data_IF_369135023197
#
_entry.id   IF_369135023197
#
_cell.length_a   1.000
_cell.length_b   1.000
_cell.length_c   1.000
_cell.angle_alpha   90.00
_cell.angle_beta   90.00
_cell.angle_gamma   90.00
#
_symmetry.space_group_name_H-M   'P 1'
#
loop_
_entity.id
_entity.type
_entity.pdbx_description
1 polymer ?
#
# COMPACT_ATOMS: atom_id res chain seq x y z
N UNK A 1 -33.78 26.05 -8.64
CA UNK A 1 -34.49 24.94 -9.17
C UNK A 1 -33.91 23.93 -8.20
N UNK A 2 -33.82 23.16 -7.64
CA UNK A 2 -32.80 22.55 -6.53
C UNK A 2 -32.07 21.34 -7.31
N UNK A 3 -30.73 21.54 -7.29
CA UNK A 3 -29.88 19.97 -7.39
C UNK A 3 -29.06 19.43 -6.12
N UNK A 4 -30.10 18.80 -5.47
CA UNK A 4 -30.04 18.61 -4.24
C UNK A 4 -28.20 17.46 -4.17
N UNK A 5 -27.34 18.06 -3.36
CA UNK A 5 -26.12 17.41 -3.10
C UNK A 5 -26.03 15.92 -3.41
N UNK A 6 -26.03 15.40 -4.49
CA UNK A 6 -25.41 13.79 -4.19
C UNK A 6 -23.99 13.57 -3.58
N UNK A 7 -24.42 12.99 -2.35
CA UNK A 7 -22.68 12.59 -1.38
C UNK A 7 -22.15 11.75 -2.40
N UNK A 8 -20.61 12.14 -2.49
CA UNK A 8 -19.80 11.49 -2.77
C UNK A 8 -19.08 9.91 -2.18
N UNK A 9 -19.87 8.98 -3.17
CA UNK A 9 -19.46 7.46 -2.03
C UNK A 9 -17.70 7.22 -2.84
N UNK A 10 -16.76 6.71 -1.46
CA UNK A 10 -15.54 6.28 -1.94
C UNK A 10 -15.74 4.90 -1.74
N UNK A 11 -15.30 3.57 -2.52
CA UNK A 11 -15.46 2.53 -2.58
C UNK A 11 -14.18 2.19 -1.35
N UNK A 12 -14.68 0.78 -0.59
CA UNK A 12 -13.72 -0.05 -0.24
C UNK A 12 -12.27 0.20 -0.55
N UNK A 13 -11.17 0.10 -0.01
CA UNK A 13 -9.82 0.18 0.13
C UNK A 13 -9.29 -1.07 0.71
N UNK A 14 -8.75 -2.29 -0.16
CA UNK A 14 -8.65 -3.43 0.42
C UNK A 14 -6.88 -2.93 0.95
N UNK A 15 -6.59 -4.17 1.70
CA UNK A 15 -5.40 -4.44 2.46
C UNK A 15 -4.36 -4.41 1.56
N UNK A 16 -3.52 -3.79 1.69
CA UNK A 16 -2.02 -3.00 1.29
C UNK A 16 -1.28 -2.37 1.84
N UNK A 17 -0.02 -2.67 1.79
CA UNK A 17 1.48 -1.98 2.18
C UNK A 17 1.68 -0.49 1.53
N UNK A 18 0.88 -0.05 0.88
CA UNK A 18 1.27 1.46 -0.02
C UNK A 18 0.29 2.18 0.20
N UNK A 19 -0.10 3.25 -0.69
CA UNK A 19 -0.88 4.29 -0.54
C UNK A 19 -2.44 4.35 -0.47
N UNK A 20 -2.58 4.30 0.74
CA UNK A 20 -4.27 4.40 1.46
C UNK A 20 -4.39 5.39 2.59
N UNK A 21 -5.87 4.62 2.88
CA UNK A 21 -6.06 5.78 3.64
C UNK A 21 -6.51 4.45 4.58
N UNK A 22 -6.30 5.09 5.87
CA UNK A 22 -6.12 3.72 7.15
C UNK A 22 -7.50 4.12 8.23
N UNK A 23 -8.03 3.02 8.20
CA UNK A 23 -8.46 2.56 9.36
C UNK A 23 -9.42 1.34 9.90
N UNK A 24 -8.24 0.48 8.99
CA UNK A 24 -8.08 -1.40 9.87
C UNK A 24 -6.90 -1.14 9.79
N UNK A 25 -5.64 -2.16 10.50
CA UNK A 25 -4.58 -2.13 10.53
C UNK A 25 -4.46 -4.08 10.54
N UNK A 26 -3.82 -4.79 9.63
CA UNK A 26 -3.11 -5.88 10.16
C UNK A 26 -1.72 -6.51 10.12
N UNK A 27 -0.99 -6.87 11.04
CA UNK A 27 0.05 -7.50 11.48
C UNK A 27 0.28 -8.63 10.13
N UNK A 28 1.49 -7.75 8.95
CA UNK A 28 1.56 -8.99 7.78
C UNK A 28 2.49 -10.43 8.73
N UNK A 29 2.91 -10.16 9.58
CA UNK A 29 3.66 -11.62 10.09
C UNK A 29 2.30 -12.28 10.59
N UNK A 30 1.33 -11.96 10.92
CA UNK A 30 0.59 -12.74 11.24
C UNK A 30 0.05 -13.71 10.33
N UNK A 31 -0.32 -12.55 9.06
CA UNK A 31 -0.48 -13.40 7.84
C UNK A 31 0.48 -13.97 7.44
N UNK A 32 1.34 -13.60 7.55
CA UNK A 32 2.34 -14.88 7.18
C UNK A 32 2.61 -15.92 8.03
N UNK A 33 2.85 -16.01 9.12
CA UNK A 33 3.08 -17.23 10.04
C UNK A 33 1.26 -18.10 9.97
N UNK A 34 0.30 -17.61 9.63
CA UNK A 34 -0.58 -18.43 8.82
C UNK A 34 -0.60 -19.01 7.45
N UNK A 35 0.25 -18.43 6.74
CA UNK A 35 0.21 -18.95 5.62
C UNK A 35 1.38 -20.26 5.78
N UNK A 36 2.42 -19.55 6.20
CA UNK A 36 3.63 -20.53 6.61
C UNK A 36 3.16 -21.83 7.39
N UNK A 37 2.19 -21.76 7.96
CA UNK A 37 1.61 -23.48 8.65
C UNK A 37 0.83 -23.81 7.66
N UNK A 38 -0.21 -23.11 7.29
CA UNK A 38 -1.36 -23.65 6.50
C UNK A 38 -1.18 -23.78 4.67
N UNK A 39 -0.03 -22.98 4.12
CA UNK A 39 0.10 -22.95 2.98
C UNK A 39 1.47 -22.04 2.50
N UNK A 40 2.07 -23.23 2.79
CA UNK A 40 3.76 -22.90 2.38
C UNK A 40 3.99 -22.39 1.02
N UNK A 41 3.03 -23.17 0.25
CA UNK A 41 3.41 -23.19 -1.41
C UNK A 41 2.65 -21.58 -1.36
N UNK A 42 2.36 -20.73 -0.85
CA UNK A 42 1.59 -19.07 -1.21
C UNK A 42 2.89 -18.34 -0.85
N UNK A 43 3.69 -19.11 0.43
CA UNK A 43 4.81 -18.38 0.74
C UNK A 43 5.57 -18.45 0.02
N UNK A 44 5.99 -19.06 -1.43
CA UNK A 44 7.06 -19.60 -2.39
C UNK A 44 6.60 -18.84 -3.15
N UNK A 45 5.47 -18.80 -3.51
CA UNK A 45 5.16 -17.94 -4.74
C UNK A 45 5.38 -16.44 -4.51
N UNK A 46 4.76 -15.88 -2.87
CA UNK A 46 4.89 -14.95 -2.88
C UNK A 46 6.72 -14.11 -2.43
N UNK A 47 7.34 -14.50 -2.83
CA UNK A 47 8.81 -14.57 -2.45
C UNK A 47 9.45 -14.63 -4.14
N UNK A 48 9.06 -15.00 -4.98
CA UNK A 48 9.46 -15.52 -6.32
C UNK A 48 9.08 -13.50 -7.27
N UNK A 49 9.33 -13.75 -8.51
CA UNK A 49 9.17 -11.91 -9.13
C UNK A 49 7.58 -12.41 -9.52
N UNK A 50 7.23 -10.89 -9.41
CA UNK A 50 6.77 -10.47 -10.13
C UNK A 50 6.64 -8.94 -10.89
N UNK A 51 5.86 -9.28 -11.85
CA UNK A 51 5.73 -7.72 -12.79
C UNK A 51 4.64 -7.30 -12.05
N UNK A 52 5.44 -5.65 -11.27
CA UNK A 52 4.50 -4.51 -10.74
C UNK A 52 4.07 -4.07 -11.55
N UNK A 53 3.21 -2.94 -12.18
CA UNK A 53 3.22 -2.58 -13.12
C UNK A 53 3.46 -1.02 -12.31
N UNK A 54 4.14 0.16 -13.03
CA UNK A 54 4.74 1.05 -12.31
C UNK A 54 3.78 2.20 -12.74
N UNK A 55 2.86 2.11 -13.96
CA UNK A 55 1.60 3.22 -14.07
C UNK A 55 2.59 4.32 -14.30
N UNK A 56 3.17 4.71 -15.20
CA UNK A 56 4.23 5.30 -15.78
C UNK A 56 4.24 5.26 -17.57
N UNK A 57 4.59 6.22 -18.14
CA UNK A 57 4.63 6.45 -19.79
C UNK A 57 6.06 6.33 -19.80
N UNK A 58 6.44 4.80 -19.34
CA UNK A 58 8.11 4.60 -19.86
C UNK A 58 8.29 3.33 -20.09
N UNK A 59 9.46 3.48 -20.69
CA UNK A 59 10.24 2.32 -21.88
C UNK A 59 10.28 0.78 -20.70
N UNK A 60 10.05 1.27 -19.72
CA UNK A 60 9.91 0.44 -19.07
C UNK A 60 8.30 0.07 -18.19
N UNK A 61 7.63 -1.04 -18.68
CA UNK A 61 6.11 -0.70 -18.07
C UNK A 61 6.13 -1.42 -16.95
N UNK A 62 6.67 -2.19 -16.37
CA UNK A 62 6.90 -3.25 -14.97
C UNK A 62 8.39 -3.16 -14.20
N UNK A 63 8.15 -3.41 -13.18
CA UNK A 63 9.37 -3.88 -12.58
C UNK A 63 9.14 -5.74 -11.79
N UNK A 64 10.13 -6.55 -12.10
CA UNK A 64 9.90 -7.69 -11.46
C UNK A 64 10.76 -7.39 -10.29
N UNK A 65 9.73 -7.86 -9.12
CA UNK A 65 10.45 -8.34 -7.67
C UNK A 65 9.66 -9.00 -7.06
N UNK A 66 10.17 -9.61 -5.75
CA UNK A 66 9.15 -10.01 -4.77
C UNK A 66 7.88 -9.77 -4.30
N UNK A 67 7.21 -10.08 -3.56
CA UNK A 67 6.27 -9.14 -2.45
C UNK A 67 6.90 -9.60 -1.01
N UNK A 68 7.07 -10.85 -0.46
CA UNK A 68 7.51 -11.37 0.77
C UNK A 68 9.18 -11.34 0.59
N UNK A 69 10.14 -10.54 1.64
CA UNK A 69 11.55 -10.83 1.83
C UNK A 69 11.43 -11.22 3.29
N UNK A 70 12.51 -12.38 2.59
CA UNK A 70 13.24 -12.64 4.56
C UNK A 70 14.36 -11.86 4.53
N UNK A 71 14.45 -11.04 5.78
CA UNK A 71 15.74 -10.26 6.23
C UNK A 71 16.51 -11.28 7.38
N UNK A 72 17.30 -11.75 7.24
CA UNK A 72 18.23 -12.59 8.13
C UNK A 72 18.54 -11.63 9.37
N UNK A 73 18.67 -12.49 10.77
CA UNK A 73 19.46 -11.29 12.09
C UNK A 73 20.73 -10.68 11.43
N UNK A 74 21.08 -9.34 12.01
CA UNK A 74 21.84 -8.93 12.00
C UNK A 74 22.41 -8.74 13.77
N UNK A 75 23.81 -8.21 13.41
CA UNK A 75 24.24 -7.82 15.24
C UNK A 75 23.36 -6.86 15.98
N UNK A 76 22.69 -6.03 15.08
CA UNK A 76 21.90 -4.63 15.67
C UNK A 76 20.40 -4.92 14.74
N UNK A 77 19.90 -5.86 14.56
CA UNK A 77 18.89 -6.56 14.27
C UNK A 77 18.28 -8.01 13.96
N UNK A 78 17.03 -8.25 14.85
CA UNK A 78 16.35 -9.16 14.52
C UNK A 78 16.05 -9.59 13.36
N UNK A 79 16.18 -10.79 12.69
CA UNK A 79 15.51 -11.71 11.66
C UNK A 79 14.08 -11.25 11.92
N UNK A 80 13.51 -11.14 10.14
CA UNK A 80 12.14 -10.59 10.21
C UNK A 80 11.95 -10.95 9.00
N UNK A 81 10.39 -11.11 8.51
CA UNK A 81 9.95 -11.08 6.85
C UNK A 81 9.51 -9.48 6.78
N UNK A 82 9.79 -8.97 5.29
CA UNK A 82 9.33 -7.18 5.05
C UNK A 82 7.98 -8.23 3.62
N UNK A 83 7.08 -7.50 4.14
CA UNK A 83 6.14 -7.48 2.82
C UNK A 83 5.75 -6.31 2.15
N UNK A 84 5.70 -6.54 1.07
CA UNK A 84 5.17 -5.11 0.69
C UNK A 84 4.28 -5.69 -0.67
N UNK A 85 3.28 -4.77 -0.80
CA UNK A 85 2.29 -5.40 -2.14
C UNK A 85 1.08 -4.32 -1.79
N UNK A 86 0.47 -4.18 -3.18
CA UNK A 86 -1.09 -3.76 -3.63
C UNK A 86 -1.49 -4.39 -4.42
N UNK A 87 -2.68 -4.35 -4.15
CA UNK A 87 -3.40 -5.32 -5.47
C UNK A 87 -3.35 -4.89 -6.94
N UNK A 88 -3.57 -3.57 -6.47
CA UNK A 88 -4.23 -2.35 -8.45
C UNK A 88 -3.19 -2.82 -9.35
N UNK A 89 -1.36 -3.01 -8.44
CA UNK A 89 -0.51 -3.34 -9.60
C UNK A 89 -0.41 -4.67 -10.78
N UNK A 90 -1.71 -5.69 -9.89
CA UNK A 90 -1.42 -6.53 -10.55
C UNK A 90 -2.69 -6.90 -11.62
N UNK A 91 -3.97 -6.33 -10.96
CA UNK A 91 -5.38 -6.12 -11.78
C UNK A 91 -5.44 -5.16 -12.05
N UNK A 92 -4.91 -4.34 -12.48
CA UNK A 92 -5.46 -2.49 -12.42
C UNK A 92 -6.37 -1.84 -11.10
N UNK A 93 -7.47 -0.50 -11.13
CA UNK A 93 -7.92 -0.51 -10.44
C UNK A 93 -8.90 0.88 -10.98
N UNK A 94 -10.28 0.43 -11.34
CA UNK A 94 -11.22 1.82 -11.55
C UNK A 94 -10.54 2.14 -12.95
N UNK A 95 -10.30 3.24 -13.00
CA UNK A 95 -10.26 4.11 -14.59
C UNK A 95 -8.70 3.43 -14.41
N UNK A 96 -7.59 2.80 -14.05
CA UNK A 96 -6.85 2.48 -14.60
C UNK A 96 -6.57 1.23 -14.30
N UNK A 97 -7.01 0.45 -15.23
CA UNK A 97 -6.84 -0.87 -15.95
C UNK A 97 -4.95 -1.48 -15.94
N UNK A 98 -5.04 -2.28 -15.84
CA UNK A 98 -3.60 -3.04 -15.84
C UNK A 98 -3.44 -2.90 -17.28
N UNK A 99 -2.18 -2.55 -17.84
CA UNK A 99 -1.82 -2.84 -19.24
C UNK A 99 -1.49 -4.11 -19.47
N UNK A 100 -2.22 -3.88 -20.75
CA UNK A 100 -2.25 -5.62 -22.00
C UNK A 100 -1.12 -6.05 -22.31
N UNK A 101 0.15 -5.17 -22.25
CA UNK A 101 1.52 -5.79 -22.67
C UNK A 101 1.91 -6.14 -21.33
N UNK A 102 1.80 -6.11 -20.44
CA UNK A 102 2.39 -6.62 -18.66
C UNK A 102 1.67 -8.18 -19.01
N UNK A 103 2.70 -9.37 -18.83
CA UNK A 103 1.62 -10.53 -18.80
C UNK A 103 1.25 -10.69 -17.03
N UNK A 104 -0.55 -11.29 -17.99
CA UNK A 104 -1.22 -11.88 -16.66
C UNK A 104 -0.85 -12.17 -15.80
N UNK A 105 -1.46 -12.33 -14.24
CA UNK A 105 -0.55 -12.67 -12.82
C UNK A 105 -1.14 -14.16 -13.23
N UNK A 106 -0.32 -15.53 -12.84
CA UNK A 106 -0.60 -16.96 -12.73
C UNK A 106 -1.79 -17.24 -11.85
N UNK A 107 -2.28 -18.32 -11.86
CA UNK A 107 -3.41 -19.00 -11.18
C UNK A 107 -3.12 -19.11 -9.50
N UNK A 108 -1.43 -19.45 -9.17
CA UNK A 108 -1.12 -19.05 -8.25
C UNK A 108 -0.63 -17.60 -7.40
N UNK A 109 -0.52 -16.71 -8.14
CA UNK A 109 -0.20 -15.06 -8.12
C UNK A 109 -1.53 -14.55 -7.84
N UNK A 110 -2.83 -14.98 -8.21
CA UNK A 110 -4.10 -14.77 -8.02
C UNK A 110 -4.47 -15.48 -6.67
N UNK A 111 -4.52 -16.54 -6.01
CA UNK A 111 -4.64 -16.97 -5.19
C UNK A 111 -3.68 -16.25 -3.81
N UNK A 112 -2.98 -15.91 -4.25
CA UNK A 112 -1.64 -15.42 -2.99
C UNK A 112 -1.94 -14.53 -2.46
N UNK A 113 -2.44 -13.33 -3.77
CA UNK A 113 -3.04 -11.94 -3.73
C UNK A 113 -4.68 -12.06 -3.09
N UNK A 114 -5.67 -12.79 -2.76
CA UNK A 114 -6.43 -13.44 -2.48
C UNK A 114 -6.31 -13.97 -1.49
N UNK A 115 -5.25 -14.67 -0.49
CA UNK A 115 -5.06 -14.96 0.75
C UNK A 115 -5.04 -13.51 1.74
N UNK A 116 -3.98 -12.82 1.06
CA UNK A 116 -2.82 -11.72 1.72
C UNK A 116 -4.43 -10.83 1.94
N UNK A 117 -5.47 -10.59 1.19
CA UNK A 117 -6.41 -10.02 1.29
C UNK A 117 -7.81 -10.65 2.41
N UNK A 118 -7.93 -12.00 2.43
CA UNK A 118 -8.76 -12.42 3.44
C UNK A 118 -7.95 -12.49 4.47
N UNK A 119 -6.97 -12.86 4.89
CA UNK A 119 -6.22 -13.00 6.19
C UNK A 119 -6.23 -11.21 6.66
N UNK A 120 -5.57 -10.81 5.81
CA UNK A 120 -5.68 -9.22 6.12
C UNK A 120 -7.24 -9.10 7.03
N UNK A 121 -8.02 -8.80 6.55
CA UNK A 121 -9.78 -8.82 6.91
C UNK A 121 -9.63 -9.32 7.64
N UNK A 122 -9.35 -11.08 8.01
CA UNK A 122 -9.64 -11.94 9.05
C UNK A 122 -9.00 -11.18 10.35
N UNK A 123 -7.52 -10.81 10.40
CA UNK A 123 -6.66 -10.50 11.49
C UNK A 123 -6.59 -9.23 11.48
N UNK A 124 -7.71 -8.15 10.88
CA UNK A 124 -7.30 -7.02 11.24
C UNK A 124 -8.35 -6.39 12.33
N UNK A 125 -6.98 -5.33 13.30
CA UNK A 125 -8.12 -4.35 14.02
C UNK A 125 -8.65 -3.35 13.74
N UNK A 126 -9.69 -2.79 13.79
CA UNK A 126 -10.36 -1.71 13.23
C UNK A 126 -10.03 -0.28 14.63
N UNK A 127 -9.44 0.57 14.29
CA UNK A 127 -8.91 1.19 14.87
C UNK A 127 -10.28 2.84 15.08
N UNK A 128 -10.59 3.33 16.18
CA UNK A 128 -11.38 4.20 16.17
C UNK A 128 -10.55 5.34 16.32
N UNK A 129 -10.60 5.64 15.11
CA UNK A 129 -9.62 6.89 14.32
C UNK A 129 -10.57 8.49 14.41
N UNK A 130 -10.13 9.22 14.92
CA UNK A 130 -11.33 10.35 15.59
C UNK A 130 -10.51 11.52 15.07
N UNK A 131 -10.95 12.59 14.76
CA UNK A 131 -10.57 14.15 14.43
C UNK A 131 -8.79 14.38 15.49
N UNK A 132 -7.81 14.32 14.79
CA UNK A 132 -6.89 14.95 15.66
C UNK A 132 -6.40 13.97 16.03
N UNK A 133 -6.35 12.64 15.88
CA UNK A 133 -5.83 11.38 15.75
C UNK A 133 -4.56 11.26 14.89
N UNK A 134 -3.35 10.52 15.51
CA UNK A 134 -2.55 10.31 14.78
C UNK A 134 -2.32 8.94 14.48
N UNK A 135 -1.68 8.45 13.71
CA UNK A 135 -1.81 6.74 13.17
C UNK A 135 -0.13 6.51 12.53
N UNK A 136 0.59 6.24 12.93
CA UNK A 136 2.09 5.59 12.88
C UNK A 136 2.47 4.69 12.37
N UNK A 137 2.26 3.68 10.67
CA UNK A 137 2.04 2.45 10.54
C UNK A 137 3.45 2.08 9.70
N UNK A 138 4.25 1.61 10.40
CA UNK A 138 5.35 0.98 9.69
C UNK A 138 4.45 0.28 8.60
N UNK A 139 5.00 0.58 7.06
CA UNK A 139 4.59 0.19 5.96
C UNK A 139 5.49 -1.17 5.07
N UNK A 140 6.43 -1.65 6.28
CA UNK A 140 7.23 -2.77 5.78
C UNK A 140 6.57 -4.48 6.82
N UNK A 141 5.54 -3.78 8.04
CA UNK A 141 5.26 -5.00 8.95
C UNK A 141 3.43 -5.05 8.86
N UNK A 142 2.76 -3.69 8.59
CA UNK A 142 1.94 -3.86 8.98
C UNK A 142 0.73 -3.46 7.37
N UNK A 143 -0.13 -4.05 7.28
CA UNK A 143 -1.32 -4.05 6.19
C UNK A 143 -2.09 -2.71 6.92
N UNK A 144 -2.52 -1.95 5.79
CA UNK A 144 -3.94 -0.95 6.41
C UNK A 144 -4.75 -0.96 5.28
N UNK A 145 -6.01 -0.78 5.91
CA UNK A 145 -7.19 -0.80 4.49
C UNK A 145 -8.15 0.26 4.79
N UNK A 146 -8.99 0.93 4.30
CA UNK A 146 -10.12 1.13 4.66
C UNK A 146 -11.72 1.39 4.05
N UNK A 147 -12.41 1.28 4.84
CA UNK A 147 -13.93 0.39 4.43
C UNK A 147 -14.16 1.96 3.92
N UNK A 148 -15.47 1.21 3.02
CA UNK A 148 -16.16 2.56 1.87
C UNK A 148 -17.08 3.24 2.57
N UNK A 149 -17.17 5.02 2.16
CA UNK A 149 -17.32 5.85 3.25
C UNK A 149 -18.66 6.60 2.20
N UNK A 150 -19.72 7.41 2.88
CA UNK A 150 -20.57 8.64 1.78
C UNK A 150 -19.79 9.91 2.66
N UNK A 151 -19.24 10.89 1.72
CA UNK A 151 -19.58 12.29 2.32
C UNK A 151 -20.89 12.66 2.38
N UNK A 152 -21.26 13.76 3.18
CA UNK A 152 -22.07 14.77 2.58
C UNK A 152 -21.69 15.83 2.71
N UNK A 153 -22.16 17.52 2.48
CA UNK A 153 -22.16 18.32 2.30
C UNK A 153 -21.45 18.75 3.74
N UNK A 154 -21.96 18.53 4.85
CA UNK A 154 -21.47 19.17 6.26
C UNK A 154 -20.40 18.04 6.80
N UNK A 155 -20.58 16.87 6.43
CA UNK A 155 -19.72 15.85 6.75
C UNK A 155 -18.37 15.29 5.62
N UNK A 156 -17.60 15.93 5.24
CA UNK A 156 -16.07 15.34 4.07
C UNK A 156 -14.97 14.66 5.30
N UNK A 157 -14.79 13.37 4.59
CA UNK A 157 -13.25 13.55 5.51
C UNK A 157 -12.06 13.65 4.79
N UNK A 158 -11.16 14.29 5.43
CA UNK A 158 -10.12 15.27 5.37
C UNK A 158 -8.81 14.29 5.76
N UNK A 159 -7.69 13.84 5.15
CA UNK A 159 -6.57 13.63 6.19
C UNK A 159 -5.12 13.63 5.24
N UNK A 160 -4.45 14.05 6.27
CA UNK A 160 -2.99 14.25 6.52
C UNK A 160 -2.19 13.20 6.11
N UNK A 161 -1.49 12.94 4.99
CA UNK A 161 -0.57 11.59 5.39
C UNK A 161 0.58 12.21 4.64
N UNK A 162 1.87 11.67 5.45
CA UNK A 162 2.47 12.03 5.43
C UNK A 162 3.46 10.77 5.74
N UNK A 163 4.77 10.67 4.43
CA UNK A 163 5.86 9.56 4.12
C UNK A 163 6.98 9.48 4.90
N UNK A 164 7.00 8.66 6.26
CA UNK A 164 8.15 9.17 6.99
C UNK A 164 9.55 8.40 6.84
N UNK A 165 10.70 8.53 6.88
CA UNK A 165 12.13 7.56 7.02
C UNK A 165 13.17 8.56 7.74
N UNK A 166 13.59 7.82 8.70
CA UNK A 166 14.70 8.03 9.77
C UNK A 166 15.72 6.94 9.35
N UNK A 167 16.69 7.73 8.46
CA UNK A 167 17.73 7.18 7.65
C UNK A 167 19.10 5.94 8.28
N UNK A 168 18.48 6.40 10.18
CA UNK A 168 19.48 5.73 11.13
C UNK A 168 18.51 4.65 11.86
N UNK A 169 17.13 5.11 11.50
CA UNK A 169 16.13 3.71 12.63
C UNK A 169 15.13 3.13 11.36
N UNK A 170 15.23 3.77 10.04
CA UNK A 170 15.05 2.61 9.35
C UNK A 170 15.48 1.21 9.37
N UNK A 171 14.24 0.07 8.72
CA UNK A 171 14.97 -1.06 8.11
C UNK A 171 15.54 -0.87 7.08
N UNK A 172 16.33 -1.66 7.69
CA UNK A 172 17.20 -2.33 6.17
C UNK A 172 15.79 -2.43 4.69
N UNK A 173 16.24 -1.86 3.59
CA UNK A 173 15.72 -1.66 2.51
C UNK A 173 15.60 -3.15 1.63
N UNK A 174 15.06 -3.93 1.63
CA UNK A 174 15.11 -4.88 0.71
C UNK A 174 16.13 -4.64 -0.83
N UNK A 175 16.62 -4.87 -1.27
CA UNK A 175 17.29 -4.90 -2.37
C UNK A 175 16.69 -4.35 -4.01
N UNK A 176 15.42 -5.21 -4.19
CA UNK A 176 14.63 -4.66 -5.27
C UNK A 176 13.35 -3.57 -4.75
N UNK A 177 13.75 -3.01 -3.53
CA UNK A 177 12.79 -2.12 -3.55
C UNK A 177 13.54 -0.27 -3.30
N UNK A 178 14.85 -0.66 -3.03
CA UNK A 178 16.08 0.24 -3.28
C UNK A 178 15.18 1.73 -4.26
N UNK A 179 15.25 1.24 -5.80
CA UNK A 179 15.04 1.98 -6.76
C UNK A 179 13.82 3.05 -6.16
N UNK A 180 12.57 2.64 -6.09
CA UNK A 180 11.29 2.95 -5.27
C UNK A 180 11.56 3.63 -4.14
N UNK A 181 12.34 3.73 -3.41
CA UNK A 181 12.04 3.91 -2.18
C UNK A 181 13.26 5.24 -2.13
N UNK A 182 14.57 5.45 -3.61
CA UNK A 182 14.76 6.59 -3.74
C UNK A 182 14.05 7.56 -4.38
N UNK A 183 13.23 7.06 -5.06
CA UNK A 183 12.06 8.08 -5.56
C UNK A 183 11.31 8.81 -4.85
N UNK A 184 11.20 8.24 -3.64
CA UNK A 184 10.86 8.44 -2.31
C UNK A 184 11.06 9.47 -1.71
N UNK A 185 12.40 9.20 -1.10
CA UNK A 185 13.06 9.86 0.05
C UNK A 185 14.67 10.35 -0.60
N UNK A 186 15.26 10.54 -1.84
CA UNK A 186 16.09 10.80 -2.05
C UNK A 186 16.01 12.58 -2.78
N UNK A 187 16.28 13.28 -2.72
CA UNK A 187 16.16 14.52 -3.17
C UNK A 187 15.43 15.49 -2.85
N UNK A 188 14.96 15.25 -2.01
CA UNK A 188 13.79 15.87 -0.92
C UNK A 188 14.34 17.71 -0.41
N UNK A 189 13.71 18.26 -0.99
CA UNK A 189 14.28 20.00 -0.16
C UNK A 189 12.85 20.08 0.40
N UNK A 190 13.13 21.01 1.53
CA UNK A 190 12.38 21.15 2.42
C UNK A 190 11.36 22.16 1.80
N UNK A 191 11.79 22.94 0.91
CA UNK A 191 11.29 24.54 0.19
C UNK A 191 10.07 23.70 -1.14
N UNK A 192 10.24 22.17 -1.25
CA UNK A 192 9.77 22.07 -2.16
C UNK A 192 8.64 21.12 -1.79
N UNK A 193 8.39 20.75 -0.35
CA UNK A 193 7.43 19.97 0.33
C UNK A 193 6.06 20.66 0.14
N UNK A 194 4.76 20.22 -0.11
CA UNK A 194 3.78 20.90 -0.52
C UNK A 194 2.58 19.90 1.09
N UNK A 195 1.81 21.09 1.90
CA UNK A 195 0.89 20.62 2.76
C UNK A 195 0.50 21.58 2.74
N UNK A 196 -0.70 20.66 1.82
CA UNK A 196 -2.29 21.88 1.33
C UNK A 196 -2.94 22.14 3.14
N UNK A 197 -2.91 23.64 2.89
CA UNK A 197 -4.31 24.17 4.04
C UNK A 197 -5.54 24.18 3.61
N UNK A 198 -5.80 23.37 2.16
CA UNK A 198 -7.49 23.55 1.53
C UNK A 198 -7.21 22.27 1.51
N UNK A 199 -8.52 20.95 1.29
CA UNK A 199 -9.08 20.13 0.85
C UNK A 199 -8.82 20.29 -0.36
N UNK A 200 -8.24 18.92 -1.09
CA UNK A 200 -7.88 19.09 -2.55
C UNK A 200 -7.95 17.07 -2.83
N UNK A 201 -8.62 17.03 -3.69
CA UNK A 201 -8.45 15.87 -4.41
C UNK A 201 -7.47 15.79 -5.74
N UNK A 202 -6.96 14.48 -4.86
CA UNK A 202 -5.75 14.41 -5.27
C UNK A 202 -5.83 12.97 -6.53
N UNK A 203 -5.11 14.00 -7.84
CA UNK A 203 -5.01 13.44 -9.50
C UNK A 203 -4.22 13.43 -9.57
N UNK A 204 -4.00 12.44 -11.22
CA UNK A 204 -2.62 12.08 -12.21
C UNK A 204 -2.10 13.93 -12.35
N UNK A 205 -3.06 14.80 -12.59
CA UNK A 205 -2.97 16.18 -12.82
C UNK A 205 -2.36 16.97 -11.45
N UNK A 206 -2.46 16.81 -9.87
CA UNK A 206 -1.86 17.65 -9.31
C UNK A 206 -1.45 17.21 -7.89
N UNK A 207 -0.61 16.34 -8.59
CA UNK A 207 -0.06 15.24 -7.47
C UNK A 207 1.61 15.92 -6.62
N UNK A 208 2.11 17.07 -7.47
CA UNK A 208 3.13 18.28 -6.40
C UNK A 208 2.30 19.62 -6.24
N UNK A 209 0.87 19.53 -5.88
CA UNK A 209 0.18 20.71 -5.57
C UNK A 209 -0.09 20.08 -3.89
#
# INVERSE_FOLDING_TARGET
MASSGAGTRSDKQVFHTDTGDIVRLASTWRVYNHLAATRPDLVRTLSEGWDVEIFTKSDKPYWTRPLLYHQPATASAPERVVLQYARRYFVGFGALPRSPHIPPITEAQAEALDALHFLGDKYSVATDFEKGDMQYVNNLAVFHARDGFTDTPEKQRHLVRLWLRDPEKAWATPGDLHERWRQLYDGLDPDTQVFPLEPYIRSESNKGR
#
